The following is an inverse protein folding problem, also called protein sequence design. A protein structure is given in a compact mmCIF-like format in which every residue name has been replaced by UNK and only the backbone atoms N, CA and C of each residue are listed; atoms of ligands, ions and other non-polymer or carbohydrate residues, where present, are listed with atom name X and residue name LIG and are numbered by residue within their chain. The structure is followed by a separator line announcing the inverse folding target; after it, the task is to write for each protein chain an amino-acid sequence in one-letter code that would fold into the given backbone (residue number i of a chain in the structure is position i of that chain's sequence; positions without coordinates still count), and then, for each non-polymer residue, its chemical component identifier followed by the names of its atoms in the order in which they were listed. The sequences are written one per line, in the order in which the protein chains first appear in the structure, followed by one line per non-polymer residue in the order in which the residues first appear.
data_IF_376402204913
#
_entry.id   IF_376402204913
#
_cell.length_a   1.000
_cell.length_b   1.000
_cell.length_c   1.000
_cell.angle_alpha   90.00
_cell.angle_beta   90.00
_cell.angle_gamma   90.00
#
_symmetry.space_group_name_H-M   'P 1'
#
loop_
_entity.id
_entity.type
_entity.pdbx_description
1 polymer ?
#
# COMPACT_ATOMS: atom_id res chain seq x y z
N UNK A 1 -34.60 -47.98 5.05
CA UNK A 1 -33.77 -47.41 6.86
C UNK A 1 -33.26 -46.40 6.70
N UNK A 2 -33.79 -45.50 7.03
CA UNK A 2 -33.26 -43.84 7.08
C UNK A 2 -32.90 -43.74 8.52
N UNK A 3 -31.92 -42.69 7.81
CA UNK A 3 -31.14 -42.02 9.41
C UNK A 3 -30.28 -40.67 8.95
N UNK A 4 -31.34 -39.46 8.58
CA UNK A 4 -30.97 -38.34 8.38
C UNK A 4 -30.66 -38.17 9.30
N UNK A 5 -29.16 -37.34 9.61
CA UNK A 5 -28.65 -36.80 10.09
C UNK A 5 -28.82 -35.09 9.90
N UNK A 6 -29.32 -34.23 10.56
CA UNK A 6 -29.85 -33.21 11.12
C UNK A 6 -28.68 -32.11 11.24
N UNK A 7 -28.20 -31.43 10.56
CA UNK A 7 -27.01 -30.57 10.76
C UNK A 7 -27.82 -29.35 11.51
N UNK A 8 -27.64 -28.87 13.40
CA UNK A 8 -28.20 -27.77 13.52
C UNK A 8 -27.74 -26.54 13.46
N UNK A 9 -27.87 -25.38 12.37
CA UNK A 9 -27.24 -24.10 11.79
C UNK A 9 -27.85 -23.39 13.38
N UNK A 10 -26.78 -22.99 14.21
CA UNK A 10 -26.84 -22.26 15.28
C UNK A 10 -27.15 -21.18 15.00
N UNK A 11 -28.03 -19.92 14.66
CA UNK A 11 -28.56 -18.68 14.05
C UNK A 11 -27.80 -17.80 15.73
N UNK A 12 -26.96 -17.50 15.98
CA UNK A 12 -26.59 -16.31 17.46
C UNK A 12 -26.24 -14.94 16.88
N UNK A 13 -27.33 -14.37 16.76
CA UNK A 13 -27.16 -12.78 16.56
C UNK A 13 -27.69 -12.91 18.06
N UNK A 14 -26.01 -12.55 18.77
CA UNK A 14 -26.30 -11.41 20.60
C UNK A 14 -25.10 -10.71 20.50
N UNK A 15 -24.77 -9.57 19.34
CA UNK A 15 -24.38 -8.72 19.71
C UNK A 15 -24.23 -7.66 20.86
N UNK A 16 -24.09 -8.25 21.94
CA UNK A 16 -24.31 -7.04 23.26
C UNK A 16 -23.70 -5.93 22.79
N UNK A 17 -25.35 -4.73 22.35
CA UNK A 17 -24.54 -3.64 22.39
C UNK A 17 -23.44 -2.98 23.89
N UNK A 18 -22.34 -2.79 23.93
CA UNK A 18 -21.71 -2.28 24.92
C UNK A 18 -21.93 -0.59 25.14
N UNK A 19 -22.76 -0.29 26.09
CA UNK A 19 -23.31 1.14 26.01
C UNK A 19 -22.00 1.93 26.44
N UNK A 20 -22.17 2.67 25.12
CA UNK A 20 -20.85 3.54 25.54
C UNK A 20 -20.82 5.00 26.66
N UNK A 21 -21.72 4.99 27.38
CA UNK A 21 -21.76 5.58 28.62
C UNK A 21 -21.21 5.21 29.97
N UNK A 22 -21.03 3.79 29.67
CA UNK A 22 -20.37 3.78 30.68
C UNK A 22 -18.30 3.41 30.74
N UNK A 23 -17.94 3.95 29.53
CA UNK A 23 -16.80 4.10 29.36
C UNK A 23 -16.66 5.69 29.44
N UNK A 24 -17.38 6.36 29.89
CA UNK A 24 -16.93 7.57 30.55
C UNK A 24 -18.15 7.82 31.79
N UNK A 25 -17.20 7.68 33.00
CA UNK A 25 -17.20 7.87 34.27
C UNK A 25 -16.83 9.32 34.78
N UNK A 26 -17.88 10.39 34.45
CA UNK A 26 -17.64 11.63 35.14
C UNK A 26 -17.74 11.58 37.12
N UNK A 27 -16.55 11.30 37.48
CA UNK A 27 -16.38 11.10 38.99
C UNK A 27 -16.86 12.60 39.70
N UNK A 28 -17.94 12.53 39.70
CA UNK A 28 -18.76 13.80 40.37
C UNK A 28 -18.08 13.75 42.11
N UNK A 29 -17.35 15.09 42.23
CA UNK A 29 -16.50 14.84 43.53
C UNK A 29 -17.48 15.07 44.96
N UNK A 30 -17.37 14.50 45.84
CA UNK A 30 -18.52 14.31 47.12
C UNK A 30 -18.52 16.34 47.64
N UNK A 31 -19.44 16.46 48.12
CA UNK A 31 -19.72 17.89 48.82
C UNK A 31 -18.98 17.96 49.57
N UNK A 32 -18.44 19.07 50.48
CA UNK A 32 -17.82 19.26 51.71
C UNK A 32 -18.63 19.44 52.98
N UNK A 33 -18.24 18.46 54.00
CA UNK A 33 -18.93 18.26 55.23
C UNK A 33 -18.09 18.01 56.19
N UNK A 34 -17.35 18.96 57.02
CA UNK A 34 -17.11 18.59 58.87
C UNK A 34 -15.53 18.17 58.50
N UNK A 35 -15.00 19.51 58.91
CA UNK A 35 -13.29 19.37 59.45
C UNK A 35 -13.07 18.54 60.57
N UNK A 36 -12.14 17.94 60.56
CA UNK A 36 -11.29 17.06 61.59
C UNK A 36 -9.32 17.51 61.12
N UNK A 37 -8.70 17.76 62.04
CA UNK A 37 -7.41 18.24 61.72
C UNK A 37 -6.66 17.39 61.33
N UNK A 38 -5.66 17.16 60.47
CA UNK A 38 -5.25 16.46 59.70
C UNK A 38 -3.67 16.89 59.66
N UNK A 39 -3.11 15.48 60.49
CA UNK A 39 -1.68 15.94 60.29
C UNK A 39 -0.91 16.03 59.25
N UNK A 40 -0.23 17.34 58.90
CA UNK A 40 0.83 17.53 57.58
C UNK A 40 1.66 16.52 57.25
N UNK A 41 1.59 15.75 56.32
CA UNK A 41 2.09 15.24 55.50
C UNK A 41 3.29 15.81 54.81
N UNK A 42 4.54 15.52 54.81
CA UNK A 42 5.87 16.15 53.77
C UNK A 42 5.35 16.11 52.90
N UNK A 43 4.85 17.57 51.77
CA UNK A 43 4.76 17.80 50.64
C UNK A 43 5.99 16.58 49.88
N UNK A 44 5.61 16.52 48.62
CA UNK A 44 6.29 15.67 47.92
C UNK A 44 7.21 16.56 47.01
N UNK A 45 8.26 16.91 46.78
CA UNK A 45 8.92 18.35 46.08
C UNK A 45 8.61 18.04 44.34
N UNK A 46 9.10 18.95 43.75
CA UNK A 46 8.30 19.48 42.61
C UNK A 46 8.72 18.45 41.69
N UNK A 47 7.59 17.43 41.00
CA UNK A 47 8.38 16.70 40.02
C UNK A 47 8.75 17.40 38.99
N UNK A 48 10.08 17.29 38.34
CA UNK A 48 10.57 17.80 37.29
C UNK A 48 9.85 17.36 36.28
N UNK A 49 8.81 17.96 35.32
CA UNK A 49 8.67 17.19 34.17
C UNK A 49 9.46 16.17 33.38
N UNK A 50 9.85 15.09 33.15
CA UNK A 50 10.34 14.55 32.24
C UNK A 50 10.61 14.50 30.84
N UNK A 51 11.46 15.70 30.39
CA UNK A 51 11.33 16.05 29.16
C UNK A 51 11.06 14.86 28.33
N UNK A 52 9.99 14.51 27.28
CA UNK A 52 9.79 13.67 26.51
C UNK A 52 11.28 13.52 25.74
N UNK A 53 11.99 11.72 26.26
CA UNK A 53 12.84 11.70 25.77
C UNK A 53 13.20 11.42 23.79
N UNK A 54 13.53 13.06 23.50
CA UNK A 54 13.41 12.70 21.99
C UNK A 54 14.16 11.43 21.67
N UNK A 55 12.73 10.88 20.92
CA UNK A 55 12.66 9.44 20.41
C UNK A 55 14.19 9.62 19.25
N UNK A 56 15.00 8.97 19.76
CA UNK A 56 16.51 9.05 18.70
C UNK A 56 16.10 8.49 17.20
N UNK A 57 16.28 9.64 16.15
CA UNK A 57 15.73 9.17 14.62
C UNK A 57 16.49 7.86 14.23
N UNK A 58 15.63 6.99 14.34
CA UNK A 58 15.83 5.75 13.51
C UNK A 58 16.89 6.25 12.42
N UNK A 59 17.72 5.22 12.66
CA UNK A 59 19.12 5.41 11.35
C UNK A 59 18.07 5.19 9.80
N UNK A 60 18.05 5.95 9.25
CA UNK A 60 17.21 5.75 7.52
C UNK A 60 18.45 5.00 7.16
N UNK A 61 17.47 3.45 7.02
CA UNK A 61 18.11 2.47 5.97
C UNK A 61 18.53 3.23 4.56
N UNK A 62 20.29 3.22 4.47
CA UNK A 62 20.67 3.50 3.21
C UNK A 62 20.25 2.93 2.08
N UNK A 63 19.18 3.32 1.07
CA UNK A 63 18.87 3.31 -0.34
C UNK A 63 20.06 3.14 -0.64
N UNK A 64 20.83 2.39 -1.30
CA UNK A 64 22.05 2.45 -2.26
C UNK A 64 21.37 2.91 -3.78
N UNK A 65 21.57 4.50 -4.03
CA UNK A 65 21.25 5.49 -5.05
C UNK A 65 21.87 4.90 -5.99
N UNK A 66 21.07 3.86 -6.73
CA UNK A 66 21.54 3.50 -8.02
C UNK A 66 21.04 4.87 -9.06
N UNK A 67 21.92 5.26 -9.86
CA UNK A 67 21.42 6.32 -10.92
C UNK A 67 19.75 5.54 -11.29
N UNK A 68 18.92 6.39 -11.14
CA UNK A 68 17.84 6.32 -12.12
C UNK A 68 18.56 6.25 -13.77
N UNK A 69 17.60 4.47 -14.42
CA UNK A 69 17.97 4.27 -15.59
C UNK A 69 17.53 5.50 -16.61
N UNK A 70 18.35 6.28 -17.58
CA UNK A 70 18.00 6.89 -18.17
C UNK A 70 16.88 7.03 -19.27
N UNK A 71 15.58 7.74 -18.78
CA UNK A 71 14.47 7.65 -19.31
C UNK A 71 14.23 8.02 -20.49
N UNK A 72 13.83 7.57 -21.57
CA UNK A 72 13.90 7.78 -22.98
C UNK A 72 12.56 8.62 -23.58
N UNK A 73 13.29 10.41 -23.31
CA UNK A 73 12.08 11.12 -23.78
C UNK A 73 11.17 11.50 -25.02
N UNK A 74 11.19 10.09 -25.57
CA UNK A 74 10.97 10.05 -26.77
C UNK A 74 9.55 9.07 -26.80
N UNK A 75 9.55 8.86 -25.52
CA UNK A 75 8.20 7.46 -25.21
C UNK A 75 7.58 8.59 -24.03
N UNK A 76 7.76 9.42 -23.60
CA UNK A 76 7.22 10.36 -22.71
C UNK A 76 5.23 10.82 -22.81
N UNK A 77 4.62 10.93 -22.10
CA UNK A 77 2.77 10.12 -22.59
C UNK A 77 2.75 12.19 -23.26
N UNK A 78 1.84 12.14 -24.10
CA UNK A 78 1.47 13.52 -24.63
C UNK A 78 0.09 13.32 -24.66
N UNK A 79 -1.07 14.09 -24.98
CA UNK A 79 -2.34 14.16 -25.69
C UNK A 79 -2.55 13.79 -26.93
N UNK A 80 -3.32 12.53 -27.48
CA UNK A 80 -3.92 12.33 -28.26
C UNK A 80 -4.82 13.00 -29.33
N UNK A 81 -4.66 13.66 -30.48
CA UNK A 81 -5.60 13.88 -31.22
C UNK A 81 -7.13 13.28 -30.92
N UNK A 82 -7.86 14.29 -30.31
CA UNK A 82 -8.97 13.35 -29.69
C UNK A 82 -9.99 14.88 -30.51
N UNK A 83 -11.19 14.31 -30.78
CA UNK A 83 -12.37 15.36 -31.30
C UNK A 83 -13.64 14.96 -30.04
N UNK A 84 -14.45 16.05 -29.80
CA UNK A 84 -15.63 15.79 -28.85
C UNK A 84 -16.40 14.37 -30.00
N UNK A 85 -16.51 13.69 -29.50
CA UNK A 85 -17.52 12.14 -30.54
C UNK A 85 -19.03 12.87 -30.81
N UNK A 86 -19.62 14.00 -30.13
CA UNK A 86 -20.63 15.00 -30.95
C UNK A 86 -20.83 15.07 -31.91
N UNK A 87 -19.23 15.78 -32.27
CA UNK A 87 -19.32 16.64 -33.27
C UNK A 87 -18.83 15.50 -34.41
N UNK A 88 -18.59 14.33 -34.30
CA UNK A 88 -18.31 13.02 -35.18
C UNK A 88 -19.37 12.60 -35.18
N UNK A 89 -20.54 12.55 -34.34
CA UNK A 89 -22.16 12.27 -34.90
C UNK A 89 -22.70 13.11 -35.19
N UNK A 90 -22.75 14.26 -35.60
CA UNK A 90 -23.45 15.10 -36.20
C UNK A 90 -22.74 15.38 -37.84
N UNK A 91 -21.16 14.97 -38.15
CA UNK A 91 -20.60 15.10 -39.09
C UNK A 91 -21.40 13.80 -39.93
N UNK A 92 -21.48 12.61 -39.10
CA UNK A 92 -21.65 11.55 -39.68
C UNK A 92 -23.50 11.76 -40.23
N UNK A 93 -23.96 12.43 -39.34
CA UNK A 93 -25.68 12.41 -39.56
C UNK A 93 -25.56 13.45 -40.97
N UNK A 94 -24.68 13.88 -40.92
CA UNK A 94 -25.17 15.42 -41.60
C UNK A 94 -24.60 14.71 -43.19
N UNK A 95 -23.19 13.48 -43.35
CA UNK A 95 -22.94 13.07 -44.37
C UNK A 95 -23.52 12.13 -44.89
N UNK A 96 -24.72 11.31 -43.83
CA UNK A 96 -25.85 10.43 -44.19
C UNK A 96 -27.02 11.62 -45.15
N UNK A 97 -27.25 12.69 -44.19
CA UNK A 97 -28.36 13.46 -45.00
C UNK A 97 -28.14 14.03 -46.42
N UNK A 98 -26.74 13.95 -46.74
CA UNK A 98 -26.13 14.22 -47.81
C UNK A 98 -26.76 12.89 -48.92
N UNK A 99 -26.13 11.60 -48.55
CA UNK A 99 -25.94 10.80 -49.57
C UNK A 99 -27.51 10.45 -49.41
N UNK A 100 -28.41 10.44 -48.37
CA UNK A 100 -29.59 10.34 -48.74
C UNK A 100 -30.63 11.64 -49.84
N UNK A 101 -29.94 13.22 -49.60
CA UNK A 101 -29.96 14.15 -51.33
C UNK A 101 -29.52 13.65 -52.01
N UNK A 102 -28.95 12.93 -52.21
CA UNK A 102 -27.98 12.78 -53.67
C UNK A 102 -28.62 11.56 -54.06
N UNK A 103 -29.14 10.49 -53.68
CA UNK A 103 -29.87 9.44 -53.98
C UNK A 103 -31.31 9.73 -54.64
N UNK A 104 -31.99 10.58 -53.25
CA UNK A 104 -32.92 11.38 -53.97
C UNK A 104 -32.93 11.79 -55.27
N UNK A 105 -31.87 12.36 -55.44
CA UNK A 105 -32.37 13.50 -56.76
C UNK A 105 -31.82 12.92 -57.92
N UNK A 106 -30.82 11.32 -57.44
CA UNK A 106 -30.84 10.47 -58.87
C UNK A 106 -32.26 9.87 -59.29
N UNK A 107 -33.25 10.11 -59.02
CA UNK A 107 -34.71 9.59 -59.28
C UNK A 107 -34.76 8.03 -58.61
N UNK A 108 -33.53 7.31 -57.99
CA UNK A 108 -33.63 5.76 -57.57
C UNK A 108 -34.71 5.49 -56.41
N UNK A 109 -35.23 6.24 -55.53
CA UNK A 109 -36.63 6.01 -54.70
C UNK A 109 -37.85 5.67 -55.27
N UNK A 110 -38.11 4.21 -54.49
CA UNK A 110 -39.42 3.75 -55.22
C UNK A 110 -40.52 4.81 -54.56
N UNK A 111 -41.76 5.06 -55.91
CA UNK A 111 -42.77 5.50 -55.11
C UNK A 111 -43.43 5.85 -53.75
N UNK A 112 -43.64 4.50 -53.45
CA UNK A 112 -44.53 4.48 -51.76
C UNK A 112 -43.09 5.06 -50.86
N UNK A 113 -41.99 4.95 -50.83
CA UNK A 113 -40.96 5.85 -49.82
C UNK A 113 -40.89 7.35 -50.48
N UNK A 114 -41.10 8.19 -51.65
CA UNK A 114 -41.19 9.08 -52.14
C UNK A 114 -42.80 10.38 -51.34
N UNK A 115 -44.06 9.27 -51.44
CA UNK A 115 -45.30 9.45 -50.85
C UNK A 115 -45.30 9.70 -49.60
N UNK A 116 -44.89 8.59 -48.99
CA UNK A 116 -44.64 8.28 -47.62
C UNK A 116 -43.89 10.09 -47.22
N UNK A 117 -42.79 10.27 -47.38
CA UNK A 117 -41.91 11.00 -46.92
C UNK A 117 -42.60 12.83 -48.07
N UNK A 118 -43.42 12.73 -48.65
CA UNK A 118 -43.86 13.80 -48.98
C UNK A 118 -43.54 14.77 -50.00
N UNK A 119 -41.81 13.75 -50.55
CA UNK A 119 -40.88 14.65 -51.77
C UNK A 119 -41.80 14.48 -53.09
N UNK A 120 -41.43 15.46 -54.04
CA UNK A 120 -41.62 15.36 -55.40
C UNK A 120 -40.89 14.00 -56.17
N UNK A 121 -41.44 13.42 -56.81
CA UNK A 121 -40.83 12.24 -57.44
C UNK A 121 -40.33 12.52 -59.02
N UNK A 122 -38.64 12.44 -58.82
CA UNK A 122 -38.51 13.11 -59.43
C UNK A 122 -38.42 11.42 -60.87
N UNK A 123 -38.05 11.94 -62.09
CA UNK A 123 -37.92 10.89 -63.05
C UNK A 123 -36.32 10.36 -62.87
N UNK A 124 -36.18 9.40 -63.08
CA UNK A 124 -34.79 8.12 -63.03
C UNK A 124 -34.14 8.56 -64.63
N UNK A 125 -32.85 9.00 -64.63
CA UNK A 125 -32.36 10.11 -65.88
C UNK A 125 -30.97 9.01 -65.24
N UNK A 126 -30.76 8.25 -64.56
CA UNK A 126 -29.59 6.92 -64.52
C UNK A 126 -28.60 7.88 -63.51
N UNK A 127 -27.73 7.20 -62.79
CA UNK A 127 -26.87 7.17 -62.27
C UNK A 127 -25.52 7.92 -62.75
N UNK A 128 -25.01 9.30 -62.88
CA UNK A 128 -23.97 9.81 -63.14
C UNK A 128 -22.59 9.13 -62.41
N UNK A 129 -21.83 9.45 -63.13
CA UNK A 129 -20.27 9.19 -62.21
C UNK A 129 -19.61 10.04 -61.21
N UNK A 130 -20.36 11.20 -61.39
CA UNK A 130 -20.27 12.29 -60.65
C UNK A 130 -21.34 12.21 -59.31
N UNK A 131 -22.14 11.93 -59.42
CA UNK A 131 -23.13 10.86 -58.35
C UNK A 131 -22.78 9.96 -58.02
N UNK A 132 -22.16 9.15 -58.13
CA UNK A 132 -21.39 7.70 -57.61
C UNK A 132 -20.01 8.25 -57.04
N UNK A 133 -19.42 9.35 -57.48
CA UNK A 133 -18.23 9.50 -56.85
C UNK A 133 -18.64 10.45 -55.56
N UNK A 134 -19.66 11.37 -55.29
CA UNK A 134 -20.12 11.80 -54.46
C UNK A 134 -21.26 10.63 -53.50
N UNK A 135 -21.64 9.37 -53.83
CA UNK A 135 -21.96 8.66 -52.59
C UNK A 135 -21.09 7.63 -52.39
N UNK A 136 -19.99 7.64 -53.11
CA UNK A 136 -18.96 6.50 -52.42
C UNK A 136 -17.97 7.85 -51.32
N UNK A 137 -17.99 9.29 -51.56
CA UNK A 137 -16.74 9.95 -50.68
C UNK A 137 -17.75 9.91 -49.53
N UNK A 138 -19.54 10.49 -49.42
CA UNK A 138 -20.16 9.97 -48.50
C UNK A 138 -19.97 8.86 -47.50
N UNK A 139 -20.52 8.02 -48.25
CA UNK A 139 -20.00 6.57 -47.29
C UNK A 139 -18.91 6.68 -47.19
N UNK A 140 -17.72 6.76 -47.68
CA UNK A 140 -16.48 6.99 -46.97
C UNK A 140 -16.48 7.84 -45.44
N UNK A 141 -17.12 9.41 -45.91
CA UNK A 141 -17.26 10.01 -44.56
C UNK A 141 -18.04 9.79 -43.33
N UNK A 142 -19.38 8.76 -43.78
CA UNK A 142 -20.17 8.05 -42.62
C UNK A 142 -19.10 7.14 -41.93
N UNK A 143 -18.30 6.12 -42.76
CA UNK A 143 -17.61 5.50 -41.74
C UNK A 143 -16.30 5.51 -41.20
N UNK A 144 -16.08 6.80 -41.73
CA UNK A 144 -14.47 7.47 -40.52
C UNK A 144 -15.17 8.13 -39.78
N UNK A 145 -16.83 8.96 -39.68
CA UNK A 145 -17.39 9.42 -38.50
C UNK A 145 -17.29 8.20 -37.49
N UNK A 146 -18.58 7.52 -37.84
CA UNK A 146 -18.71 6.32 -36.84
C UNK A 146 -17.62 5.51 -37.06
N UNK A 147 -16.98 4.60 -37.52
CA UNK A 147 -15.89 3.95 -36.92
C UNK A 147 -14.70 4.49 -36.19
N UNK A 148 -14.72 6.17 -36.19
CA UNK A 148 -13.71 7.13 -35.15
C UNK A 148 -14.41 6.78 -33.43
N UNK A 149 -15.58 6.64 -33.75
CA UNK A 149 -16.58 6.93 -32.32
C UNK A 149 -15.85 5.76 -31.33
N UNK A 150 -15.29 6.31 -29.89
CA UNK A 150 -14.73 5.43 -28.64
C UNK A 150 -15.76 5.71 -27.56
N UNK A 151 -16.01 5.20 -26.97
CA UNK A 151 -16.11 5.71 -25.46
C UNK A 151 -15.30 5.38 -24.24
N UNK A 152 -14.81 6.61 -23.84
CA UNK A 152 -13.66 6.63 -22.64
C UNK A 152 -14.43 6.86 -21.42
N UNK A 153 -14.21 5.60 -20.58
CA UNK A 153 -14.45 5.53 -19.27
C UNK A 153 -13.19 6.05 -18.21
N UNK A 154 -14.07 6.07 -17.24
CA UNK A 154 -13.29 6.74 -16.25
C UNK A 154 -12.03 5.63 -15.59
N UNK A 155 -11.04 5.61 -15.36
CA UNK A 155 -10.13 5.25 -15.18
C UNK A 155 -9.21 4.10 -15.83
N UNK A 156 -9.71 4.65 -17.51
CA UNK A 156 -9.17 4.09 -18.30
C UNK A 156 -8.14 4.86 -19.06
N UNK A 157 -7.53 4.93 -19.32
CA UNK A 157 -6.70 6.00 -21.09
C UNK A 157 -6.48 4.81 -22.04
N UNK A 158 -6.56 5.32 -23.67
CA UNK A 158 -6.17 4.55 -24.66
C UNK A 158 -4.93 5.16 -25.41
N UNK A 159 -3.97 4.17 -25.52
CA UNK A 159 -2.51 4.70 -26.08
C UNK A 159 -3.26 4.44 -27.54
N UNK A 160 -2.93 5.37 -28.68
CA UNK A 160 -2.69 5.51 -29.80
C UNK A 160 -1.53 5.51 -30.29
N UNK A 161 -1.65 4.33 -31.58
CA UNK A 161 -0.28 3.95 -32.15
C UNK A 161 -0.92 4.05 -33.68
N UNK A 162 -0.18 4.71 -34.64
CA UNK A 162 -0.34 4.76 -35.74
C UNK A 162 1.29 4.13 -36.68
N UNK A 163 1.14 2.42 -37.25
CA UNK A 163 2.11 2.19 -38.21
C UNK A 163 3.46 1.93 -37.30
N UNK A 164 3.05 1.67 -35.56
CA UNK A 164 4.22 1.12 -34.74
C UNK A 164 4.78 3.10 -34.29
N UNK A 165 4.67 3.84 -34.34
CA UNK A 165 4.48 5.03 -33.77
C UNK A 165 3.70 5.92 -33.23
N UNK A 166 4.55 5.80 -31.84
CA UNK A 166 3.25 6.58 -30.98
C UNK A 166 2.70 8.09 -31.43
N UNK A 167 0.97 8.31 -30.76
CA UNK A 167 0.49 9.62 -31.60
C UNK A 167 0.13 10.02 -30.17
N UNK A 168 0.05 9.74 -29.02
CA UNK A 168 -0.91 9.98 -28.09
C UNK A 168 -1.28 9.22 -26.90
N UNK A 169 -1.66 9.61 -25.60
CA UNK A 169 -2.60 9.37 -25.00
C UNK A 169 -3.96 9.73 -24.70
N UNK A 170 -4.97 9.44 -24.33
CA UNK A 170 -5.81 9.58 -24.63
C UNK A 170 -6.96 9.22 -22.99
N UNK A 171 -6.94 10.14 -22.40
CA UNK A 171 -7.87 10.42 -20.85
C UNK A 171 -9.20 10.70 -20.57
N UNK A 172 -9.95 11.39 -21.58
CA UNK A 172 -10.86 11.65 -21.84
C UNK A 172 -12.11 11.05 -21.25
N UNK A 173 -13.46 11.40 -21.07
CA UNK A 173 -14.69 10.30 -20.64
C UNK A 173 -15.48 10.61 -21.37
N UNK A 174 -16.11 9.83 -21.58
CA UNK A 174 -17.77 9.95 -22.40
C UNK A 174 -17.19 9.53 -24.13
N UNK A 175 -17.91 10.30 -25.15
CA UNK A 175 -18.24 9.93 -26.23
C UNK A 175 -16.93 10.71 -26.63
N UNK A 176 -15.98 10.18 -27.26
CA UNK A 176 -14.97 10.63 -27.59
C UNK A 176 -14.70 10.31 -29.60
N UNK A 177 -14.29 11.05 -30.52
CA UNK A 177 -13.77 10.31 -31.51
C UNK A 177 -12.32 10.31 -31.84
N UNK A 178 -11.88 9.49 -32.11
CA UNK A 178 -10.13 8.86 -32.58
C UNK A 178 -10.71 8.39 -33.77
N UNK A 179 -9.27 8.64 -34.74
CA UNK A 179 -9.11 8.22 -36.34
C UNK A 179 -9.37 6.54 -36.11
N UNK A 180 -9.52 6.28 -36.78
CA UNK A 180 -10.39 4.92 -37.40
C UNK A 180 -9.19 3.87 -37.38
N UNK A 181 -8.31 4.58 -38.13
CA UNK A 181 -6.57 4.51 -38.66
C UNK A 181 -5.91 4.03 -37.53
N UNK A 182 -6.34 4.61 -36.21
CA UNK A 182 -4.93 4.40 -35.03
C UNK A 182 -5.71 3.16 -34.33
N UNK A 183 -4.10 2.22 -33.97
CA UNK A 183 -3.95 1.18 -33.32
C UNK A 183 -4.70 1.75 -31.54
N UNK A 184 -5.34 1.03 -31.13
CA UNK A 184 -5.71 1.41 -29.83
C UNK A 184 -6.06 0.29 -29.06
N UNK A 185 -4.96 0.69 -27.70
CA UNK A 185 -4.75 0.02 -26.92
C UNK A 185 -5.28 0.53 -25.16
N UNK A 186 -5.70 -0.10 -24.75
CA UNK A 186 -6.73 0.23 -23.27
C UNK A 186 -6.06 -0.29 -22.48
N UNK A 187 -5.35 0.99 -21.62
CA UNK A 187 -4.84 0.72 -19.87
C UNK A 187 -5.30 0.94 -18.78
N UNK A 188 -5.63 0.61 -17.99
CA UNK A 188 -6.46 0.57 -16.79
C UNK A 188 -5.31 1.12 -16.22
N UNK A 189 -5.63 2.53 -15.56
CA UNK A 189 -5.07 3.96 -14.71
C UNK A 189 -5.59 3.98 -13.46
N UNK A 190 -6.07 3.47 -13.23
CA UNK A 190 -6.72 3.06 -11.37
C UNK A 190 -5.80 2.75 -10.77
N UNK A 191 -5.75 3.06 -9.10
CA UNK A 191 -5.23 2.39 -8.21
C UNK A 191 -5.32 1.02 -7.85
N UNK A 192 -3.97 0.47 -8.14
CA UNK A 192 -4.25 -1.27 -7.64
C UNK A 192 -3.21 -1.36 -6.71
N UNK A 193 -3.89 -2.67 -5.59
CA UNK A 193 -3.32 -3.42 -5.00
C UNK A 193 -2.62 -4.45 -5.62
N UNK A 194 -1.46 -4.98 -4.96
CA UNK A 194 -1.22 -6.45 -5.35
C UNK A 194 -0.19 -6.83 -4.32
N UNK A 195 -0.18 -8.36 -3.34
CA UNK A 195 0.26 -9.01 -2.73
C UNK A 195 1.50 -9.70 -3.31
N UNK A 196 2.41 -9.87 -3.27
CA UNK A 196 3.36 -10.56 -2.96
C UNK A 196 2.94 -11.85 -2.73
N UNK A 197 3.07 -13.25 -3.84
CA UNK A 197 3.37 -14.66 -2.84
C UNK A 197 4.88 -14.49 -1.83
N UNK A 198 4.83 -15.35 -1.15
CA UNK A 198 6.13 -15.35 -0.30
C UNK A 198 7.27 -15.56 -0.52
N UNK A 199 7.99 -14.33 -0.63
CA UNK A 199 9.62 -14.68 -0.77
C UNK A 199 10.56 -15.02 -0.14
N UNK A 200 11.02 -15.76 -0.33
CA UNK A 200 12.59 -16.25 -0.05
C UNK A 200 14.21 -14.81 0.22
N UNK A 201 14.11 -14.57 1.40
CA UNK A 201 15.71 -13.43 1.34
C UNK A 201 16.26 -13.67 2.57
N UNK A 202 17.41 -13.14 2.38
CA UNK A 202 17.98 -13.35 3.31
C UNK A 202 18.54 -12.25 4.09
N UNK A 203 18.66 -11.59 5.74
CA UNK A 203 18.79 -10.92 6.26
C UNK A 203 20.09 -10.38 6.46
N UNK A 204 20.74 -9.58 7.14
CA UNK A 204 21.96 -8.90 7.36
C UNK A 204 22.97 -10.03 7.81
N UNK A 205 22.62 -10.66 8.41
CA UNK A 205 23.17 -12.15 9.76
C UNK A 205 23.41 -13.39 8.57
N UNK A 206 22.51 -13.82 7.18
CA UNK A 206 22.47 -14.67 6.54
C UNK A 206 21.42 -15.68 6.96
N UNK A 207 20.24 -14.75 7.62
CA UNK A 207 19.17 -15.89 8.47
C UNK A 207 17.96 -16.20 6.94
N UNK A 208 17.71 -17.54 6.32
CA UNK A 208 16.88 -16.86 5.76
C UNK A 208 15.01 -16.55 6.40
N UNK A 209 14.40 -16.06 5.58
CA UNK A 209 13.36 -15.21 5.95
C UNK A 209 12.69 -15.62 4.65
N UNK A 210 11.14 -15.54 5.16
CA UNK A 210 9.39 -15.69 4.44
C UNK A 210 9.30 -14.16 4.81
N UNK A 211 9.21 -13.58 3.58
CA UNK A 211 8.85 -11.71 3.31
C UNK A 211 7.36 -12.18 2.44
N UNK A 212 6.63 -11.18 2.87
CA UNK A 212 5.27 -10.89 1.88
C UNK A 212 5.06 -9.42 1.59
N UNK A 213 4.87 -9.23 0.84
CA UNK A 213 4.95 -7.27 0.40
C UNK A 213 3.43 -7.08 -0.31
N UNK A 214 2.79 -6.08 0.18
CA UNK A 214 1.78 -4.90 -0.34
C UNK A 214 2.02 -4.26 -1.25
N UNK A 215 1.85 -3.74 -2.48
CA UNK A 215 2.30 -2.73 -3.15
C UNK A 215 1.26 -2.20 -3.94
N UNK A 216 0.90 -0.77 -3.47
CA UNK A 216 0.14 -0.21 -3.75
C UNK A 216 0.67 0.58 -4.78
N UNK A 217 -0.12 0.49 -5.90
CA UNK A 217 0.19 1.89 -7.84
C UNK A 217 -0.32 1.61 -8.38
N UNK A 218 -0.27 2.31 -9.21
CA UNK A 218 -0.58 2.88 -10.41
C UNK A 218 0.00 3.23 -11.83
N UNK A 219 -0.63 3.04 -13.20
CA UNK A 219 -0.28 3.46 -14.20
C UNK A 219 0.38 5.38 -14.10
N UNK A 220 1.34 5.98 -13.88
CA UNK A 220 1.19 7.43 -14.03
C UNK A 220 1.45 7.72 -16.06
N UNK A 221 2.61 7.05 -16.73
CA UNK A 221 2.65 7.53 -17.89
C UNK A 221 2.34 5.97 -18.48
N UNK A 222 1.11 6.15 -19.04
CA UNK A 222 0.62 4.92 -20.06
C UNK A 222 1.45 4.37 -21.40
N UNK A 223 2.11 5.63 -21.88
CA UNK A 223 2.72 5.36 -23.37
C UNK A 223 4.19 4.57 -22.57
N UNK A 224 4.66 5.18 -21.30
CA UNK A 224 5.79 4.34 -21.26
C UNK A 224 5.53 2.68 -20.72
N UNK A 225 4.29 2.68 -19.95
CA UNK A 225 4.16 1.36 -19.01
C UNK A 225 3.51 0.65 -20.05
N UNK A 226 3.62 1.06 -21.84
CA UNK A 226 3.03 -0.03 -22.55
C UNK A 226 3.84 -0.06 -23.26
N UNK A 227 4.86 0.65 -23.64
CA UNK A 227 6.33 0.76 -24.84
C UNK A 227 7.39 0.43 -24.76
N UNK A 228 8.05 1.41 -23.17
CA UNK A 228 9.15 1.08 -22.71
C UNK A 228 9.45 -0.37 -22.30
N UNK A 229 7.87 -1.38 -21.43
CA UNK A 229 8.19 -2.70 -21.54
C UNK A 229 7.45 -3.55 -21.94
N UNK A 230 7.65 -4.66 -21.90
CA UNK A 230 6.27 -6.00 -22.68
C UNK A 230 5.57 -6.15 -22.02
N UNK A 231 5.81 -6.01 -20.85
CA UNK A 231 5.23 -6.64 -19.39
C UNK A 231 5.04 -5.40 -18.41
N UNK A 232 4.71 -4.49 -18.15
CA UNK A 232 4.56 -3.77 -16.74
C UNK A 232 4.58 -4.30 -15.20
N UNK A 233 3.67 -5.51 -14.99
CA UNK A 233 3.03 -6.08 -13.89
C UNK A 233 4.42 -7.18 -13.61
N UNK A 234 4.78 -7.13 -14.81
CA UNK A 234 6.06 -8.55 -14.43
C UNK A 234 7.12 -7.67 -13.97
N UNK A 235 7.16 -6.50 -14.90
CA UNK A 235 8.74 -5.81 -14.34
C UNK A 235 8.57 -5.38 -12.73
N UNK A 236 7.15 -4.93 -12.20
CA UNK A 236 7.02 -4.63 -11.07
C UNK A 236 7.33 -5.35 -10.30
N UNK A 237 7.04 -6.86 -10.47
CA UNK A 237 7.10 -7.93 -9.50
C UNK A 237 8.88 -8.23 -9.27
N UNK A 238 8.84 -8.01 -10.62
CA UNK A 238 10.60 -8.37 -10.39
C UNK A 238 11.58 -7.41 -9.49
N UNK A 239 10.76 -6.43 -9.81
CA UNK A 239 11.40 -5.23 -9.06
C UNK A 239 11.45 -5.27 -7.71
N UNK A 240 10.03 -5.53 -7.25
CA UNK A 240 9.74 -5.84 -5.41
C UNK A 240 10.50 -6.63 -5.06
N UNK A 241 10.44 -7.81 -5.94
CA UNK A 241 11.66 -9.04 -5.67
C UNK A 241 13.21 -8.29 -5.12
N UNK A 242 13.42 -7.79 -6.03
CA UNK A 242 15.33 -7.51 -6.02
C UNK A 242 15.01 -6.21 -5.04
N UNK A 243 14.05 -5.60 -4.85
CA UNK A 243 13.89 -4.37 -3.60
C UNK A 243 13.88 -4.92 -2.78
N UNK A 244 12.92 -6.06 -2.32
CA UNK A 244 12.88 -6.56 -0.76
C UNK A 244 14.01 -7.19 -0.58
N UNK A 245 14.79 -8.34 -1.75
CA UNK A 245 16.15 -8.38 -1.33
C UNK A 245 17.05 -7.38 -0.83
N UNK A 246 17.57 -6.60 -1.58
CA UNK A 246 17.90 -5.35 -1.20
C UNK A 246 17.89 -4.89 0.20
N UNK A 247 16.63 -4.60 0.66
CA UNK A 247 16.45 -4.03 1.96
C UNK A 247 16.86 -4.55 2.76
N UNK A 248 16.04 -5.78 2.91
CA UNK A 248 16.10 -6.52 4.10
C UNK A 248 17.56 -7.50 4.57
N UNK A 249 18.17 -7.59 3.64
CA UNK A 249 19.61 -8.25 3.90
C UNK A 249 20.41 -6.45 4.35
N UNK A 250 20.22 -5.25 4.73
CA UNK A 250 20.60 -4.44 5.59
C UNK A 250 20.55 -4.38 6.89
N UNK A 251 19.45 -4.99 7.44
CA UNK A 251 19.50 -4.91 9.04
C UNK A 251 19.09 -7.01 9.17
N UNK A 252 19.63 -6.89 10.56
CA UNK A 252 18.80 -8.21 11.67
C UNK A 252 17.31 -8.30 11.19
N UNK A 253 17.10 -9.68 11.13
CA UNK A 253 15.89 -9.79 11.57
C UNK A 253 15.42 -9.31 13.44
N UNK A 254 16.46 -10.17 14.13
CA UNK A 254 15.92 -10.13 15.67
C UNK A 254 17.70 -9.40 16.16
N UNK A 255 17.11 -8.15 17.02
CA UNK A 255 18.50 -7.94 17.59
C UNK A 255 18.52 -8.85 19.27
N UNK A 256 19.54 -9.57 19.21
CA UNK A 256 19.58 -9.88 20.63
C UNK A 256 20.15 -9.76 21.92
N UNK A 257 21.00 -8.67 21.33
CA UNK A 257 21.79 -8.30 22.09
C UNK A 257 21.73 -6.78 23.02
N UNK A 258 20.82 -5.69 21.54
CA UNK A 258 21.25 -4.89 22.26
C UNK A 258 19.83 -3.63 21.29
N UNK A 259 19.52 -2.32 21.66
CA UNK A 259 18.71 -1.71 20.65
C UNK A 259 19.26 -1.23 19.27
N UNK A 260 19.89 -2.42 18.76
CA UNK A 260 20.20 -1.97 17.24
C UNK A 260 18.60 -2.15 16.24
N UNK A 261 18.94 -1.29 15.37
CA UNK A 261 18.00 -1.23 14.67
C UNK A 261 17.71 -2.86 13.99
N UNK A 262 15.81 -3.23 13.68
CA UNK A 262 15.68 -4.33 13.13
C UNK A 262 15.00 -4.17 12.21
N UNK A 263 14.52 -5.57 11.51
CA UNK A 263 13.60 -5.64 10.64
C UNK A 263 12.15 -5.68 11.37
N UNK A 264 11.76 -5.46 12.61
CA UNK A 264 10.84 -5.68 13.36
C UNK A 264 10.12 -3.98 12.98
N UNK A 265 10.90 -3.06 12.85
CA UNK A 265 10.47 -1.65 12.37
C UNK A 265 9.49 -1.60 11.00
N UNK A 266 8.57 -2.58 10.93
CA UNK A 266 7.80 -2.70 9.52
C UNK A 266 7.93 -1.56 8.67
N UNK A 267 7.40 -0.40 9.75
CA UNK A 267 7.34 1.01 9.18
C UNK A 267 8.18 1.10 8.33
N UNK A 268 10.19 1.50 9.12
CA UNK A 268 10.71 1.81 8.56
C UNK A 268 11.29 1.42 7.24
N UNK A 269 11.07 -0.40 7.42
CA UNK A 269 11.26 -1.52 5.90
C UNK A 269 10.80 -0.94 4.88
N UNK A 270 8.88 -0.65 5.27
CA UNK A 270 8.10 -0.13 4.22
C UNK A 270 8.45 1.24 3.68
N UNK A 271 9.06 2.09 4.37
CA UNK A 271 9.69 3.27 3.96
C UNK A 271 10.46 3.42 3.01
N UNK A 272 11.55 2.53 3.53
CA UNK A 272 12.85 2.24 2.77
C UNK A 272 12.43 1.43 1.01
N UNK A 273 11.70 0.51 1.09
CA UNK A 273 11.17 0.01 0.02
C UNK A 273 10.15 0.45 -0.73
N UNK A 274 9.41 1.67 -0.57
CA UNK A 274 8.73 2.73 -1.28
C UNK A 274 9.27 3.33 -1.81
N UNK A 275 10.80 4.31 -1.29
CA UNK A 275 11.33 4.92 -1.91
C UNK A 275 12.39 4.08 -3.21
N UNK A 276 12.67 3.08 -2.99
CA UNK A 276 13.69 2.46 -3.50
C UNK A 276 12.27 1.93 -4.98
N UNK A 277 11.56 1.60 -4.57
CA UNK A 277 10.63 0.81 -5.45
C UNK A 277 9.96 2.23 -6.32
N UNK A 278 10.26 3.68 -5.52
CA UNK A 278 9.41 4.50 -6.38
C UNK A 278 10.46 5.33 -7.60
N UNK A 279 11.82 5.05 -7.22
CA UNK A 279 12.81 5.36 -8.20
C UNK A 279 13.02 4.47 -9.40
N UNK A 280 12.88 3.53 -8.93
CA UNK A 280 13.01 1.70 -10.12
C UNK A 280 11.89 1.56 -11.10
N UNK A 281 10.41 1.99 -10.67
CA UNK A 281 9.52 1.94 -11.26
C UNK A 281 9.05 3.71 -12.05
N UNK A 282 9.43 4.67 -11.84
CA UNK A 282 9.04 5.87 -12.61
C UNK A 282 9.81 5.96 -13.88
N UNK A 283 11.04 5.39 -14.14
CA UNK A 283 11.22 4.64 -15.93
C UNK A 283 10.11 4.23 -16.85
N UNK A 284 9.54 3.55 -15.95
CA UNK A 284 8.37 2.53 -17.17
C UNK A 284 7.15 3.17 -17.11
N UNK A 285 7.11 4.16 -15.97
CA UNK A 285 5.44 4.89 -15.96
C UNK A 285 4.87 4.36 -14.70
N UNK A 286 5.41 3.86 -14.24
CA UNK A 286 4.43 3.28 -12.96
C UNK A 286 4.83 4.15 -11.59
N UNK A 287 4.09 4.54 -10.97
CA UNK A 287 3.50 5.31 -9.52
C UNK A 287 3.31 4.47 -8.39
N UNK A 288 4.47 4.00 -7.59
CA UNK A 288 4.08 3.18 -6.16
C UNK A 288 3.86 4.67 -5.16
N UNK A 289 2.60 4.34 -4.02
CA UNK A 289 2.20 4.69 -3.14
C UNK A 289 2.68 4.27 -2.23
N UNK A 290 2.88 2.97 -2.07
CA UNK A 290 3.53 2.71 -0.88
C UNK A 290 3.94 1.03 -1.17
N UNK A 291 4.56 0.34 -0.64
CA UNK A 291 5.16 -1.06 -0.13
C UNK A 291 5.56 -1.27 0.86
N UNK A 292 4.75 -2.28 1.49
CA UNK A 292 4.63 -3.07 3.00
C UNK A 292 4.87 -4.20 3.27
N UNK A 293 6.37 -4.02 3.93
CA UNK A 293 5.63 -5.97 4.54
C UNK A 293 4.61 -6.40 5.10
N UNK A 294 3.95 -6.95 5.03
CA UNK A 294 2.76 -7.89 5.68
C UNK A 294 3.16 -8.91 6.10
N UNK A 295 3.94 -9.78 6.20
CA UNK A 295 4.55 -10.63 6.90
C UNK A 295 6.18 -10.92 6.64
N UNK A 296 7.08 -10.93 7.77
CA UNK A 296 8.11 -11.29 8.09
C UNK A 296 8.12 -12.58 8.74
N UNK A 297 8.79 -13.08 8.21
CA UNK A 297 8.94 -14.76 8.94
C UNK A 297 10.31 -15.62 8.68
N UNK A 298 10.66 -16.41 10.16
CA UNK A 298 11.90 -16.80 9.44
C UNK A 298 11.70 -18.26 8.35
N UNK A 299 12.38 -18.25 7.80
CA UNK A 299 12.16 -19.81 6.50
C UNK A 299 11.99 -21.14 7.79
N UNK A 300 11.17 -21.86 7.21
CA UNK A 300 10.66 -22.80 7.79
C UNK A 300 11.90 -24.02 8.39
N UNK A 301 12.95 -23.82 8.07
CA UNK A 301 14.23 -24.24 7.68
C UNK A 301 14.83 -24.33 8.83
N UNK A 302 14.71 -22.99 9.30
CA UNK A 302 15.64 -22.05 10.48
C UNK A 302 14.90 -21.70 11.62
N UNK A 303 13.86 -21.58 11.13
CA UNK A 303 12.50 -21.28 12.65
C UNK A 303 12.64 -21.89 13.78
N UNK A 304 12.65 -23.08 13.81
CA UNK A 304 13.06 -23.81 15.42
C UNK A 304 14.32 -23.58 15.88
N UNK A 305 15.73 -23.11 15.04
CA UNK A 305 16.50 -22.93 15.96
C UNK A 305 16.49 -21.59 16.48
N UNK A 306 15.77 -20.47 15.44
CA UNK A 306 16.22 -19.07 15.89
C UNK A 306 14.87 -19.45 16.46
N UNK A 307 13.92 -19.55 17.22
CA UNK A 307 13.35 -19.52 18.25
C UNK A 307 13.77 -20.04 19.61
N UNK A 308 14.55 -21.11 19.05
CA UNK A 308 15.48 -21.58 20.92
C UNK A 308 15.98 -20.40 20.93
N UNK A 309 16.95 -19.62 20.35
CA UNK A 309 18.20 -18.70 20.33
C UNK A 309 17.04 -17.88 21.42
N UNK A 310 15.99 -17.23 20.70
CA UNK A 310 15.35 -16.05 21.46
C UNK A 310 14.52 -16.70 22.42
N UNK A 311 14.23 -17.59 22.99
CA UNK A 311 13.87 -18.38 24.03
C UNK A 311 15.56 -18.14 25.04
N UNK A 312 16.33 -18.58 24.87
CA UNK A 312 17.57 -18.45 25.71
C UNK A 312 17.61 -16.81 25.77
N UNK A 313 18.08 -15.93 24.83
CA UNK A 313 18.24 -14.84 24.94
C UNK A 313 17.20 -14.24 25.65
N UNK A 314 16.00 -14.29 26.23
CA UNK A 314 15.27 -13.75 26.78
C UNK A 314 15.19 -14.37 28.05
N UNK A 315 15.61 -15.62 28.79
CA UNK A 315 16.07 -16.00 29.50
C UNK A 315 17.12 -15.58 30.45
N UNK A 316 18.14 -15.30 29.65
CA UNK A 316 19.17 -14.73 29.71
C UNK A 316 19.19 -13.03 30.27
N UNK A 317 18.40 -12.31 29.50
CA UNK A 317 17.49 -11.38 29.76
C UNK A 317 16.95 -11.27 31.08
N UNK A 318 16.37 -11.85 31.37
CA UNK A 318 15.65 -12.06 32.60
C UNK A 318 16.39 -12.42 33.74
N UNK A 319 17.71 -13.42 33.78
CA UNK A 319 18.36 -13.05 34.59
C UNK A 319 19.55 -12.11 35.12
N UNK A 320 19.68 -11.34 33.74
CA UNK A 320 20.57 -10.31 34.45
C UNK A 320 19.87 -9.01 35.01
N UNK A 321 18.47 -9.31 34.29
CA UNK A 321 17.43 -8.34 35.51
C UNK A 321 17.09 -8.58 36.98
N UNK A 322 17.35 -9.95 37.01
CA UNK A 322 16.93 -10.51 38.11
C UNK A 322 18.22 -9.98 39.03
N UNK A 323 19.06 -10.36 38.48
CA UNK A 323 20.69 -10.25 39.21
C UNK A 323 20.68 -8.70 39.18
N UNK A 324 20.14 -7.61 38.92
CA UNK A 324 20.51 -6.26 38.63
C UNK A 324 19.41 -5.31 39.66
N UNK A 325 18.48 -6.70 39.83
CA UNK A 325 17.04 -6.19 40.74
C UNK A 325 17.81 -6.35 42.09
N UNK A 326 18.22 -7.44 42.07
CA UNK A 326 18.89 -8.18 43.72
C UNK A 326 20.04 -6.88 44.69
N UNK A 327 21.31 -6.71 43.20
CA UNK A 327 21.93 -5.81 43.67
C UNK A 327 21.61 -4.75 44.00
N UNK A 328 20.61 -3.82 43.21
CA UNK A 328 19.91 -2.84 43.46
C UNK A 328 19.31 -2.92 44.89
N UNK A 329 18.54 -3.51 44.79
CA UNK A 329 17.86 -4.06 46.33
C UNK A 329 18.81 -4.13 47.76
N UNK A 330 20.10 -5.08 47.47
CA UNK A 330 20.76 -5.47 48.55
C UNK A 330 21.47 -3.93 49.08
N UNK A 331 21.94 -2.69 48.19
CA UNK A 331 22.63 -2.13 48.13
C UNK A 331 22.03 -0.34 48.62
N UNK A 332 20.43 -0.50 48.35
CA UNK A 332 19.58 0.40 49.28
C UNK A 332 18.86 -0.08 50.10
N UNK A 333 19.38 -1.66 50.58
CA UNK A 333 18.98 -2.42 52.07
C UNK A 333 20.22 -1.78 52.94
N UNK A 334 21.58 -1.92 52.48
CA UNK A 334 22.69 -1.69 53.48
C UNK A 334 22.93 0.08 53.72
N UNK A 335 22.25 0.52 52.45
CA UNK A 335 22.53 2.34 52.80
C UNK A 335 21.60 2.63 53.73
N UNK A 336 20.48 2.39 53.86
CA UNK A 336 19.38 2.46 55.08
C UNK A 336 19.65 1.95 56.33
N UNK A 337 20.23 0.89 56.32
CA UNK A 337 20.92 0.81 57.58
C UNK A 337 21.85 1.77 57.93
N UNK A 338 22.83 1.75 57.07
CA UNK A 338 23.83 2.77 57.80
C UNK A 338 23.31 4.34 57.54
N UNK A 339 22.69 4.69 56.90
CA UNK A 339 22.10 6.09 57.33
C UNK A 339 21.00 6.42 58.27
N UNK A 340 20.42 5.30 58.89
CA UNK A 340 19.21 5.27 60.01
C UNK A 340 20.54 4.60 61.28
N UNK A 341 21.95 4.75 61.15
CA UNK A 341 22.63 4.39 62.17
C UNK A 341 22.17 3.30 62.82
N UNK A 342 21.55 2.32 62.28
CA UNK A 342 21.18 0.88 63.01
C UNK A 342 22.22 0.02 63.07
N UNK A 343 23.51 0.20 61.97
CA UNK A 343 24.44 -0.54 62.03
C UNK A 343 25.75 0.44 61.68
N UNK A 344 26.55 0.23 62.55
CA UNK A 344 28.36 0.69 62.10
C UNK A 344 28.73 0.08 61.28
N UNK A 345 29.27 -0.27 60.25
CA UNK A 345 29.66 -1.29 59.64
C UNK A 345 31.37 -0.57 59.28
N UNK A 346 32.29 -1.63 59.41
CA UNK A 346 33.90 -1.54 59.42
C UNK A 346 33.97 -2.09 57.38
N UNK A 347 34.58 -1.65 56.88
CA UNK A 347 34.06 -1.67 55.31
C UNK A 347 34.97 -3.43 54.83
N UNK A 348 34.51 -4.26 55.99
CA UNK A 348 35.10 -5.60 55.47
C UNK A 348 33.67 -6.18 56.32
N UNK A 349 33.40 -5.66 56.98
CA UNK A 349 31.67 -5.95 57.69
C UNK A 349 30.75 -5.91 56.36
N UNK A 350 30.73 -4.39 55.80
CA UNK A 350 29.94 -4.04 54.96
C UNK A 350 30.05 -5.15 53.77
N UNK A 351 31.66 -5.75 52.76
CA UNK A 351 31.42 -6.28 52.13
C UNK A 351 30.87 -8.08 52.53
N UNK A 352 30.69 -8.64 53.59
CA UNK A 352 30.14 -9.93 54.45
C UNK A 352 29.00 -9.41 54.25
N UNK A 353 28.29 -8.70 54.81
CA UNK A 353 26.64 -8.07 54.43
C UNK A 353 26.16 -7.97 53.39
N UNK A 354 26.66 -7.32 52.37
CA UNK A 354 26.45 -7.14 51.10
C UNK A 354 26.39 -9.19 50.22
N UNK A 355 27.36 -9.83 50.69
CA UNK A 355 27.36 -11.28 50.05
C UNK A 355 26.11 -11.99 51.22
N UNK A 356 26.10 -12.00 51.99
CA UNK A 356 24.82 -12.73 52.78
C UNK A 356 23.61 -12.20 52.12
N UNK A 357 23.20 -10.82 52.13
CA UNK A 357 22.46 -10.28 51.82
C UNK A 357 22.03 -10.65 50.27
N UNK A 358 22.74 -10.47 49.03
CA UNK A 358 22.72 -11.16 48.03
C UNK A 358 22.44 -12.49 48.16
N UNK A 359 23.28 -13.81 48.65
CA UNK A 359 22.89 -15.26 48.79
C UNK A 359 21.27 -14.79 49.50
N UNK A 360 21.22 -14.31 50.29
CA UNK A 360 19.68 -14.48 50.80
C UNK A 360 18.44 -13.88 50.02
N UNK A 361 18.72 -13.04 49.11
CA UNK A 361 17.94 -12.65 48.25
C UNK A 361 17.94 -13.58 47.41
N UNK A 362 18.70 -13.75 46.82
CA UNK A 362 18.92 -15.33 45.40
C UNK A 362 18.41 -16.32 45.78
N UNK A 363 18.23 -16.79 47.09
CA UNK A 363 18.26 -18.03 47.21
C UNK A 363 16.62 -17.87 47.58
N UNK A 364 15.97 -16.74 47.96
CA UNK A 364 14.70 -17.03 48.78
C UNK A 364 13.55 -16.47 47.66
N UNK A 365 14.11 -16.00 46.73
CA UNK A 365 13.53 -15.89 45.34
C UNK A 365 13.30 -17.53 44.26
N UNK A 366 14.21 -17.96 44.86
CA UNK A 366 14.43 -19.04 44.09
C UNK A 366 13.00 -20.56 44.84
N UNK A 367 12.85 -20.27 45.96
CA UNK A 367 11.85 -21.13 46.56
C UNK A 367 10.50 -20.59 46.28
N UNK A 368 9.90 -19.24 45.67
CA UNK A 368 8.67 -18.56 45.41
C UNK A 368 7.83 -19.51 43.95
N UNK A 369 8.88 -19.36 42.91
CA UNK A 369 8.58 -20.03 41.70
C UNK A 369 8.11 -21.57 41.71
N UNK A 370 8.51 -22.92 42.84
CA UNK A 370 8.11 -23.82 42.61
C UNK A 370 6.32 -24.40 43.29
N UNK A 371 5.75 -23.36 43.17
CA UNK A 371 4.48 -23.25 44.13
C UNK A 371 3.34 -23.52 42.93
#
# INVERSE_FOLDING_TARGET
MDVGRRVAVLRGDDTAEIPVHLLFRDDAGPKPGGAAPVLAAPRPGPVRPRTPQQARPWPTIAVPGRPATPVDPRVAEYPGPVLPGRAAVVAGLLAIAVCAVVIWWTGVLPEPVTTALRLPSLPYAGIRVEQWALLVLGAAAVVLAFGGLGRGRVGCAWVLSLCGEYRGSVRRTGLVWMSPLLLRRRVDVRLRHWRSEPLRVVDADGTALRVVVLVVWRIRDTARATLAVADHERYLREQVEAATARVLSQLPADAFHDDTPTLRNAEAVGDALTRMLKSEAQPVGIEVYSAQPTLIEYAPEVAAAMHRQRVAAIDARHRDSVLTSVVDAVDDTVHRLTSRGLVELDDYERKALVRDLTVAFYTGRGSGERG
#
